data_IF_374436893346
#
_entry.id   IF_374436893346
#
_cell.length_a   1.000
_cell.length_b   1.000
_cell.length_c   1.000
_cell.angle_alpha   90.00
_cell.angle_beta   90.00
_cell.angle_gamma   90.00
#
_symmetry.space_group_name_H-M   'P 1'
#
loop_
_entity.id
_entity.type
_entity.pdbx_description
1 polymer ?
#
# COMPACT_ATOMS: atom_id res chain seq x y z
N UNK A 1 8.33 -14.26 8.88
CA UNK A 1 8.91 -13.63 7.13
C UNK A 1 9.50 -12.56 7.61
N UNK A 2 10.84 -12.64 6.46
CA UNK A 2 12.10 -12.07 6.38
C UNK A 2 11.69 -10.66 6.53
N UNK A 3 10.87 -9.52 6.22
CA UNK A 3 10.17 -8.34 6.39
C UNK A 3 9.50 -8.00 7.51
N UNK A 4 9.16 -9.13 8.12
CA UNK A 4 8.10 -8.85 9.72
C UNK A 4 8.71 -7.69 10.81
N UNK A 5 10.33 -7.49 11.14
CA UNK A 5 10.80 -6.99 11.74
C UNK A 5 11.21 -5.18 11.14
N UNK A 6 10.75 -5.16 9.92
CA UNK A 6 10.99 -4.10 8.92
C UNK A 6 9.44 -2.62 8.87
N UNK A 7 8.59 -3.84 8.79
CA UNK A 7 7.31 -3.03 8.53
C UNK A 7 6.73 -2.68 9.77
N UNK A 8 6.26 -1.75 9.89
CA UNK A 8 5.91 -0.84 11.14
C UNK A 8 4.47 -0.72 11.13
N UNK A 9 3.37 0.06 9.74
CA UNK A 9 2.50 0.14 9.32
C UNK A 9 2.11 0.58 7.89
N UNK A 10 0.84 -0.18 7.61
CA UNK A 10 0.67 0.28 6.10
C UNK A 10 -0.21 0.69 6.04
N UNK A 11 -0.03 1.89 4.68
CA UNK A 11 -1.34 3.09 4.67
C UNK A 11 -1.99 2.11 2.51
N UNK A 12 -2.93 1.63 2.83
CA UNK A 12 -3.41 1.48 1.38
C UNK A 12 -4.79 2.32 1.22
N UNK A 13 -5.17 1.83 0.02
CA UNK A 13 -6.35 2.46 -0.49
C UNK A 13 -7.63 1.47 -0.48
N UNK A 14 -8.71 2.28 -0.48
CA UNK A 14 -9.92 1.38 -0.87
C UNK A 14 -10.16 0.70 -1.78
N UNK A 15 -9.47 0.20 -2.59
CA UNK A 15 -10.00 -0.37 -3.14
C UNK A 15 -9.71 -2.03 -2.62
N UNK A 16 -11.02 -2.77 -3.45
CA UNK A 16 -11.27 -4.07 -3.41
C UNK A 16 -10.14 -4.78 -3.64
N UNK A 17 -8.78 -4.74 -3.47
CA UNK A 17 -7.82 -5.56 -3.58
C UNK A 17 -7.10 -5.25 -1.98
N UNK A 18 -7.97 -4.85 -0.93
CA UNK A 18 -7.32 -4.33 -0.22
C UNK A 18 -8.55 -5.12 0.97
N UNK A 19 -9.40 -6.05 0.34
CA UNK A 19 -10.18 -6.47 1.51
C UNK A 19 -10.04 -7.51 2.42
N UNK A 20 -8.73 -7.82 2.12
CA UNK A 20 -8.04 -9.07 3.41
C UNK A 20 -6.89 -7.96 3.88
N UNK A 21 -6.93 -7.10 3.90
CA UNK A 21 -5.88 -6.45 4.78
C UNK A 21 -5.34 -6.95 6.25
N UNK A 22 -6.79 -7.00 6.92
CA UNK A 22 -6.64 -7.72 8.56
C UNK A 22 -5.70 -9.14 8.07
N UNK A 23 -5.86 -10.06 7.45
CA UNK A 23 -4.87 -11.06 7.17
C UNK A 23 -3.67 -10.96 6.94
N UNK A 24 -2.97 -9.04 6.55
CA UNK A 24 -1.91 -9.21 6.46
C UNK A 24 -1.17 -8.57 7.83
N UNK A 25 -2.29 -7.44 8.52
CA UNK A 25 -1.98 -7.48 9.36
C UNK A 25 -1.45 -8.11 10.73
N UNK A 26 -2.74 -9.22 10.84
CA UNK A 26 -2.14 -10.26 11.42
C UNK A 26 -0.63 -10.98 11.14
N UNK A 27 -0.40 -11.18 10.43
CA UNK A 27 0.54 -11.88 9.68
C UNK A 27 2.07 -11.31 10.33
N UNK A 28 1.67 -9.62 10.10
CA UNK A 28 3.09 -8.68 10.34
C UNK A 28 2.96 -8.25 11.60
N UNK A 29 1.67 -8.40 12.37
CA UNK A 29 1.48 -7.85 13.88
C UNK A 29 2.12 -5.96 13.45
N UNK A 30 1.26 -5.51 12.65
CA UNK A 30 1.28 -4.20 12.25
C UNK A 30 -0.10 -3.39 12.05
N UNK A 31 -0.60 -2.28 12.23
CA UNK A 31 -1.53 -1.54 12.25
C UNK A 31 -2.33 -1.07 10.27
N UNK A 32 -3.10 -1.20 9.69
CA UNK A 32 -3.41 -0.60 8.66
C UNK A 32 -3.96 0.47 8.75
N UNK A 33 -3.74 1.42 7.53
CA UNK A 33 -4.68 2.64 7.64
C UNK A 33 -5.48 2.66 6.16
N UNK A 34 -6.34 3.07 5.98
CA UNK A 34 -7.03 3.64 4.88
C UNK A 34 -6.69 4.85 4.49
N UNK A 35 -6.86 5.50 3.26
CA UNK A 35 -6.74 6.78 2.44
C UNK A 35 -8.29 7.32 2.82
N UNK A 36 -8.33 8.65 2.89
CA UNK A 36 -9.76 9.06 2.94
C UNK A 36 -10.57 9.06 1.68
N UNK A 37 -11.73 8.80 1.76
CA UNK A 37 -12.74 9.16 0.52
C UNK A 37 -12.20 10.18 -0.29
N UNK A 38 -12.37 10.21 -1.67
CA UNK A 38 -11.88 11.31 -2.55
C UNK A 38 -10.37 12.01 -2.09
N UNK A 39 -9.94 12.40 -1.08
CA UNK A 39 -8.38 12.75 -0.76
C UNK A 39 -7.22 12.26 -1.45
N UNK A 40 -7.15 12.57 -2.79
CA UNK A 40 -5.90 12.44 -4.18
C UNK A 40 -4.83 12.51 -3.54
N UNK A 41 -4.44 13.46 -2.60
CA UNK A 41 -2.96 13.11 -1.96
C UNK A 41 -2.55 12.61 -0.87
N UNK A 42 -3.68 12.11 -0.09
CA UNK A 42 -3.40 11.01 0.82
C UNK A 42 -2.38 9.84 0.28
N UNK A 43 -2.31 9.59 -1.07
CA UNK A 43 -1.45 8.42 -1.90
C UNK A 43 -0.94 9.07 -2.70
N UNK A 44 -0.47 10.40 -3.04
CA UNK A 44 -0.21 10.90 -4.07
C UNK A 44 1.33 10.50 -4.03
N UNK A 45 2.28 10.40 -3.48
CA UNK A 45 3.59 9.48 -3.16
C UNK A 45 3.61 7.94 -4.25
N UNK A 46 2.53 7.09 -3.46
CA UNK A 46 2.32 5.85 -4.61
C UNK A 46 1.92 6.05 -5.32
N UNK A 47 1.20 7.19 -6.31
CA UNK A 47 0.72 7.29 -7.32
C UNK A 47 1.82 7.80 -8.29
N UNK A 48 2.65 8.26 -7.76
CA UNK A 48 3.83 9.27 -8.84
C UNK A 48 5.10 8.07 -8.62
N UNK A 49 5.27 7.57 -7.74
CA UNK A 49 6.00 6.03 -7.49
C UNK A 49 5.77 4.68 -8.65
N UNK A 50 4.12 4.67 -8.66
CA UNK A 50 3.72 3.67 -9.47
C UNK A 50 3.99 4.14 -11.23
N UNK A 51 3.75 5.23 -11.58
CA UNK A 51 3.94 6.15 -12.63
C UNK A 51 5.80 6.07 -13.05
N UNK A 52 6.01 6.29 -12.05
CA UNK A 52 7.80 5.88 -12.21
C UNK A 52 8.04 4.76 -13.07
N UNK A 53 7.52 4.56 -11.46
CA UNK A 53 7.79 2.29 -12.33
C UNK A 53 7.45 1.67 -13.66
N UNK A 54 6.25 2.88 -14.23
CA UNK A 54 5.83 2.31 -15.73
C UNK A 54 6.74 3.03 -16.45
N UNK A 55 7.01 4.28 -16.52
CA UNK A 55 8.58 4.81 -16.94
C UNK A 55 9.56 4.17 -17.50
N UNK A 56 10.07 3.44 -16.77
CA UNK A 56 11.70 2.62 -16.40
C UNK A 56 11.16 1.14 -16.26
N UNK A 57 10.63 0.64 -16.14
CA UNK A 57 10.11 -0.71 -16.00
C UNK A 57 9.13 -1.11 -17.65
N UNK A 58 9.97 -1.45 -18.31
CA UNK A 58 9.50 -1.67 -19.93
C UNK A 58 7.95 -2.19 -19.94
N UNK A 59 6.83 -1.73 -20.04
CA UNK A 59 5.47 -1.88 -20.35
C UNK A 59 5.31 -3.13 -21.08
N UNK A 60 5.07 -4.37 -20.19
CA UNK A 60 4.72 -5.62 -20.56
C UNK A 60 3.53 -5.46 -20.69
#
# INVERSE_FOLDING_TARGET
MPYKKYVHTITADNDQKFVHHEKIAKALDVEVYFAHPYFSWDLGINKNINELLRQYLLRI
#
